data_IF_314488610997
#
_entry.id   IF_314488610997
#
_cell.length_a   1.000
_cell.length_b   1.000
_cell.length_c   1.000
_cell.angle_alpha   90.00
_cell.angle_beta   90.00
_cell.angle_gamma   90.00
#
_symmetry.space_group_name_H-M   'P 1'
#
loop_
_entity.id
_entity.type
_entity.pdbx_description
1 polymer ?
#
# COMPACT_ATOMS: atom_id res chain seq x y z
N UNK A 1 -32.56 32.64 5.55
CA UNK A 1 -31.96 32.07 6.53
C UNK A 1 -31.32 30.50 6.10
N UNK A 2 -30.32 30.01 5.26
CA UNK A 2 -30.32 28.39 4.65
C UNK A 2 -30.57 27.88 6.10
N UNK A 3 -30.88 26.55 6.26
CA UNK A 3 -30.78 25.45 6.92
C UNK A 3 -28.95 24.75 6.88
N UNK A 4 -28.27 24.86 7.68
CA UNK A 4 -26.98 23.85 7.16
C UNK A 4 -27.00 22.41 6.73
N UNK A 5 -26.20 22.21 5.62
CA UNK A 5 -26.03 20.68 5.38
C UNK A 5 -25.86 20.40 5.62
N UNK A 6 -26.52 19.18 6.28
CA UNK A 6 -25.33 17.85 7.33
C UNK A 6 -24.69 17.51 6.39
N UNK A 7 -23.11 17.45 6.78
CA UNK A 7 -21.83 16.70 6.34
C UNK A 7 -22.14 15.41 6.46
N UNK A 8 -22.48 14.57 5.33
CA UNK A 8 -22.32 13.14 5.28
C UNK A 8 -20.88 12.68 6.33
N UNK A 9 -21.60 11.82 7.31
CA UNK A 9 -20.71 10.91 8.42
C UNK A 9 -19.96 9.79 7.16
N UNK A 10 -19.22 10.07 6.44
CA UNK A 10 -18.61 8.74 6.03
C UNK A 10 -18.27 7.91 7.04
N UNK A 11 -19.36 6.67 6.58
CA UNK A 11 -18.59 5.31 7.28
C UNK A 11 -17.32 5.20 6.91
N UNK A 12 -16.36 5.21 7.86
CA UNK A 12 -14.89 4.41 7.21
C UNK A 12 -14.96 2.94 7.68
N UNK A 13 -16.12 2.13 7.54
CA UNK A 13 -15.99 0.38 7.99
C UNK A 13 -15.60 -0.20 6.71
N UNK A 14 -15.43 0.45 5.05
CA UNK A 14 -14.97 -0.14 4.37
C UNK A 14 -13.68 -0.26 4.11
N UNK A 15 -12.63 0.72 4.99
CA UNK A 15 -11.42 0.85 5.24
C UNK A 15 -10.68 -0.12 7.13
N UNK A 16 -11.43 -1.26 7.00
CA UNK A 16 -10.92 -2.00 8.20
C UNK A 16 -9.78 -1.87 8.13
N UNK A 17 -8.69 -1.51 8.15
CA UNK A 17 -7.46 -1.81 8.61
C UNK A 17 -6.92 -3.23 9.47
N UNK A 18 -7.81 -4.17 9.25
CA UNK A 18 -7.74 -5.27 9.75
C UNK A 18 -6.01 -6.07 9.82
N UNK A 19 -5.15 -6.37 10.69
CA UNK A 19 -4.54 -7.28 10.00
C UNK A 19 -5.19 -8.33 9.75
N UNK A 20 -4.45 -8.98 9.04
CA UNK A 20 -4.44 -10.32 8.65
C UNK A 20 -3.88 -11.87 9.53
N UNK A 21 -3.88 -12.14 10.64
CA UNK A 21 -2.31 -12.71 11.23
C UNK A 21 -1.87 -14.08 10.39
N UNK A 22 -2.70 -14.98 10.04
CA UNK A 22 -2.67 -16.04 9.47
C UNK A 22 -2.10 -16.05 8.26
N UNK A 23 -1.92 -15.25 7.35
CA UNK A 23 -0.89 -14.64 5.80
C UNK A 23 0.46 -14.26 6.62
N UNK A 24 0.55 -13.16 7.54
CA UNK A 24 1.30 -13.00 7.79
C UNK A 24 1.99 -13.53 8.29
N UNK A 25 1.60 -14.96 8.99
CA UNK A 25 2.88 -15.74 9.91
C UNK A 25 3.95 -16.92 9.10
N UNK A 26 3.16 -16.86 7.40
CA UNK A 26 4.05 -17.64 6.65
C UNK A 26 5.56 -16.76 6.43
N UNK A 27 5.40 -15.87 5.83
CA UNK A 27 6.88 -14.68 5.14
C UNK A 27 6.75 -13.94 7.06
N UNK A 28 8.38 -14.23 6.82
CA UNK A 28 9.12 -13.29 7.47
C UNK A 28 9.11 -11.59 6.72
N UNK A 29 7.80 -10.93 6.86
CA UNK A 29 8.03 -9.68 5.88
C UNK A 29 9.08 -8.38 6.15
N UNK A 30 9.96 -8.53 7.66
CA UNK A 30 10.72 -8.10 7.92
C UNK A 30 12.14 -8.37 7.16
N UNK A 31 12.25 -9.85 7.40
CA UNK A 31 13.64 -10.56 6.90
C UNK A 31 13.65 -10.11 5.21
N UNK A 32 12.23 -10.21 4.66
CA UNK A 32 12.65 -9.67 3.46
C UNK A 32 12.55 -8.61 3.33
N UNK A 33 12.10 -7.73 3.59
CA UNK A 33 12.36 -5.86 3.32
C UNK A 33 13.77 -5.64 3.36
N UNK A 34 14.69 -6.00 4.49
CA UNK A 34 15.82 -6.27 4.77
C UNK A 34 16.63 -6.83 3.46
N UNK A 35 16.46 -7.30 2.96
CA UNK A 35 17.00 -8.43 1.54
C UNK A 35 16.73 -7.69 0.89
N UNK A 36 15.78 -7.17 0.24
CA UNK A 36 15.62 -6.33 -0.88
C UNK A 36 16.16 -4.82 -0.37
N UNK A 37 16.09 -4.06 0.55
CA UNK A 37 16.82 -3.00 0.74
C UNK A 37 18.04 -2.93 0.57
N UNK A 38 18.98 -4.37 0.90
CA UNK A 38 20.36 -4.46 0.57
C UNK A 38 20.68 -4.21 -0.88
N UNK A 39 19.22 -5.54 -1.56
CA UNK A 39 19.41 -5.58 -3.24
C UNK A 39 19.33 -3.93 -3.80
N UNK A 40 18.77 -3.41 -3.73
CA UNK A 40 18.43 -1.57 -4.32
C UNK A 40 19.53 -0.91 -3.82
N UNK A 41 20.24 -1.15 -2.71
CA UNK A 41 21.10 -0.12 -2.42
C UNK A 41 22.44 -0.83 -2.78
N UNK A 42 22.67 -1.76 -3.56
CA UNK A 42 23.73 -2.52 -4.57
C UNK A 42 23.56 -2.10 -5.79
N UNK A 43 21.96 -2.19 -6.80
CA UNK A 43 21.51 -1.91 -7.71
C UNK A 43 21.98 -0.47 -7.84
N UNK A 44 21.93 0.63 -7.04
CA UNK A 44 22.22 1.75 -6.77
C UNK A 44 23.42 2.47 -6.58
N UNK A 45 24.57 1.54 -6.41
CA UNK A 45 25.72 2.04 -6.19
C UNK A 45 25.95 2.73 -5.10
N UNK A 46 25.00 2.42 -4.24
CA UNK A 46 24.83 3.10 -2.87
C UNK A 46 26.30 2.71 -1.99
N UNK A 47 26.72 3.72 -1.17
CA UNK A 47 27.88 3.08 0.14
C UNK A 47 26.98 1.84 0.75
N UNK A 48 28.64 1.07 1.66
CA UNK A 48 27.59 -0.03 2.19
C UNK A 48 26.53 0.30 3.60
N UNK A 49 25.23 -0.54 3.60
CA UNK A 49 24.16 -0.19 4.48
C UNK A 49 23.41 0.87 4.43
N UNK A 50 23.52 2.38 3.33
CA UNK A 50 23.09 3.59 3.54
C UNK A 50 21.46 3.32 3.37
N UNK A 51 21.06 2.43 2.84
CA UNK A 51 19.22 2.77 2.80
C UNK A 51 19.14 1.96 4.04
N UNK A 52 20.10 0.75 4.83
CA UNK A 52 19.85 0.31 6.07
C UNK A 52 19.68 1.19 7.14
N UNK A 53 20.96 2.14 7.07
CA UNK A 53 20.86 3.23 8.03
C UNK A 53 19.60 4.88 8.06
N UNK A 54 19.38 4.71 6.71
CA UNK A 54 18.56 5.89 6.39
C UNK A 54 17.07 5.36 6.71
N UNK A 55 17.13 4.35 6.73
CA UNK A 55 15.57 3.37 6.86
C UNK A 55 15.79 2.62 8.13
N UNK A 56 16.27 2.53 9.19
CA UNK A 56 16.64 2.36 10.62
C UNK A 56 15.24 2.17 11.28
N UNK A 57 14.71 3.62 11.61
CA UNK A 57 13.22 3.77 12.01
C UNK A 57 12.37 2.84 11.23
N UNK A 58 12.07 2.01 12.07
CA UNK A 58 11.00 0.90 11.11
C UNK A 58 9.58 0.86 12.46
N UNK A 59 9.62 1.26 12.85
CA UNK A 59 8.12 2.10 13.85
C UNK A 59 6.79 2.47 12.91
N UNK A 60 7.09 2.77 11.94
CA UNK A 60 5.81 3.16 10.97
C UNK A 60 6.00 1.76 10.09
N UNK A 61 6.56 1.12 10.04
CA UNK A 61 5.80 -0.20 9.36
C UNK A 61 4.61 -0.70 9.81
N UNK A 62 3.62 -0.91 8.67
CA UNK A 62 2.78 -0.92 8.68
C UNK A 62 2.36 -2.31 7.73
N UNK A 63 1.08 -3.32 8.33
CA UNK A 63 0.67 -4.08 6.93
C UNK A 63 -0.67 -3.33 7.14
N UNK A 64 -1.56 -3.22 5.66
CA UNK A 64 -2.87 -3.70 5.30
C UNK A 64 -3.30 -4.51 4.98
N UNK A 65 -4.27 -4.67 4.97
CA UNK A 65 -5.14 -5.76 4.48
C UNK A 65 -6.41 -4.76 3.25
N UNK A 66 -6.68 -4.79 2.26
CA UNK A 66 -7.77 -4.35 1.68
C UNK A 66 -8.62 -5.21 0.71
N UNK A 67 -9.77 -5.23 1.21
CA UNK A 67 -10.83 -5.69 0.27
C UNK A 67 -11.51 -4.88 -0.47
N UNK A 68 -11.47 -4.91 -1.99
CA UNK A 68 -12.34 -4.15 -2.82
C UNK A 68 -13.45 -5.12 -3.14
N UNK A 69 -14.76 -4.85 -2.76
CA UNK A 69 -16.53 -5.69 -3.08
C UNK A 69 -16.23 -4.95 -4.75
N UNK A 70 -17.13 -6.16 -5.42
CA UNK A 70 -17.39 -6.13 -6.98
C UNK A 70 -17.88 -4.70 -6.92
N UNK A 71 -17.10 -4.14 -8.27
CA UNK A 71 -18.16 -2.95 -8.57
C UNK A 71 -19.38 -3.31 -9.36
N UNK A 72 -20.11 -1.85 -9.34
CA UNK A 72 -21.30 -1.84 -9.64
C UNK A 72 -21.30 -1.13 -10.77
N UNK A 73 -22.37 -0.87 -11.94
CA UNK A 73 -21.93 0.23 -13.15
C UNK A 73 -21.66 1.54 -12.91
N UNK A 74 -22.26 2.10 -11.62
CA UNK A 74 -22.41 3.42 -11.38
C UNK A 74 -21.09 3.67 -10.21
N UNK A 75 -20.68 2.53 -9.50
CA UNK A 75 -19.57 2.98 -8.35
C UNK A 75 -18.32 2.59 -9.03
N UNK A 76 -17.50 4.08 -8.56
CA UNK A 76 -15.06 3.36 -8.88
C UNK A 76 -15.54 2.79 -7.36
N UNK A 77 -15.24 1.36 -6.59
CA UNK A 77 -15.04 0.84 -5.68
C UNK A 77 -13.42 0.24 -6.11
N UNK A 78 -12.80 1.21 -5.48
CA UNK A 78 -11.21 1.36 -5.85
C UNK A 78 -10.61 2.05 -4.99
N UNK A 79 -9.11 2.45 -5.21
CA UNK A 79 -8.61 2.86 -4.52
C UNK A 79 -8.24 4.71 -5.39
N UNK A 80 -8.09 5.72 -5.10
CA UNK A 80 -7.86 6.70 -6.27
C UNK A 80 -6.70 6.85 -6.34
N UNK A 81 -5.81 7.24 -7.84
CA UNK A 81 -4.63 7.12 -8.04
C UNK A 81 -3.57 8.02 -6.62
N UNK A 82 -2.91 7.33 -6.50
CA UNK A 82 -1.96 8.21 -5.19
C UNK A 82 -0.46 7.76 -5.56
N UNK A 83 0.27 8.56 -4.53
CA UNK A 83 1.61 7.77 -4.25
C UNK A 83 1.67 7.30 -3.19
N UNK A 84 2.21 6.31 -2.49
CA UNK A 84 2.61 5.66 -1.28
C UNK A 84 3.77 6.55 -0.47
N UNK A 85 3.38 6.96 0.29
CA UNK A 85 4.76 7.94 1.57
C UNK A 85 5.77 7.28 1.95
N UNK A 86 5.86 5.87 1.38
CA UNK A 86 6.98 4.99 1.90
C UNK A 86 8.16 4.68 1.41
N UNK A 87 9.41 4.48 1.90
CA UNK A 87 10.40 3.86 0.32
C UNK A 87 9.92 3.18 -0.49
N UNK A 88 8.84 2.08 0.27
CA UNK A 88 8.87 0.83 -0.67
C UNK A 88 7.28 0.16 -0.38
N UNK A 89 6.67 -0.24 -0.87
CA UNK A 89 5.28 -0.84 -0.64
C UNK A 89 5.78 -2.38 -1.10
N UNK A 90 5.29 -3.46 -0.42
CA UNK A 90 5.16 -4.93 -0.94
C UNK A 90 3.77 -5.04 -1.25
N UNK A 91 3.47 -5.26 -2.45
CA UNK A 91 2.04 -5.87 -2.43
C UNK A 91 1.50 -7.21 -2.73
N UNK A 92 0.62 -7.97 -1.75
CA UNK A 92 0.40 -9.48 -2.49
C UNK A 92 -0.80 -9.18 -2.68
N UNK A 93 -1.70 -9.29 -3.89
CA UNK A 93 -2.67 -9.00 -4.80
C UNK A 93 -3.12 -10.57 -5.26
N UNK A 94 -4.26 -11.18 -5.31
CA UNK A 94 -4.94 -11.90 -5.76
C UNK A 94 -4.78 -11.87 -7.82
N UNK A 95 -5.08 -12.82 -8.39
CA UNK A 95 -5.26 -13.03 -9.72
C UNK A 95 -6.43 -12.24 -10.37
N UNK A 96 -6.89 -11.63 -9.37
CA UNK A 96 -8.34 -10.85 -9.84
C UNK A 96 -8.40 -9.60 -9.45
N UNK A 97 -7.05 -8.91 -9.41
CA UNK A 97 -6.57 -7.64 -9.04
C UNK A 97 -6.83 -6.71 -10.21
N UNK A 98 -6.99 -5.40 -9.86
CA UNK A 98 -6.52 -4.51 -11.23
C UNK A 98 -6.20 -3.24 -10.22
N UNK A 99 -5.16 -3.74 -10.23
CA UNK A 99 -4.18 -3.09 -9.81
C UNK A 99 -3.37 -2.60 -11.17
N UNK A 100 -3.36 -0.82 -11.35
CA UNK A 100 -2.92 -0.24 -12.28
C UNK A 100 -1.78 0.68 -11.97
N UNK A 101 -0.83 0.94 -12.52
CA UNK A 101 0.26 2.17 -12.03
C UNK A 101 0.36 3.20 -13.06
N UNK A 102 -0.03 4.26 -13.30
CA UNK A 102 0.79 5.48 -13.75
C UNK A 102 2.24 5.66 -14.16
N UNK A 103 2.19 5.59 -15.96
CA UNK A 103 3.52 5.79 -15.89
C UNK A 103 3.32 6.37 -17.63
N UNK A 104 4.49 7.12 -18.11
CA UNK A 104 4.14 7.75 -19.50
C UNK A 104 2.86 8.49 -19.55
N UNK A 105 1.65 8.73 -19.15
CA UNK A 105 0.96 9.36 -19.29
C UNK A 105 -0.14 8.40 -19.77
N UNK A 106 0.27 7.20 -19.34
CA UNK A 106 -1.26 5.74 -19.47
C UNK A 106 -1.22 5.31 -18.03
N UNK A 107 -2.15 4.71 -17.90
CA UNK A 107 -2.51 3.45 -16.57
C UNK A 107 -2.43 2.13 -17.39
N UNK A 108 -1.37 1.72 -16.29
CA UNK A 108 -1.01 0.07 -16.94
C UNK A 108 -1.35 -0.72 -15.91
N UNK A 109 -1.87 -1.94 -16.49
CA UNK A 109 -2.00 -3.32 -15.77
C UNK A 109 -1.01 -4.18 -15.35
#
# INVERSE_FOLDING_TARGET
MATPMAIPTIDLSPFFIGVWPEKSQEIDWCSLWRILEGIINECLGLPPDFLREYNDDRSLDFMATIQYPPASDTDNTGNSGHEDNNVMTIVLHEDVGDLEVYKDGDWIR
#
